data_IF_517233681882
#
_entry.id   IF_517233681882
#
_cell.length_a   1.000
_cell.length_b   1.000
_cell.length_c   1.000
_cell.angle_alpha   90.00
_cell.angle_beta   90.00
_cell.angle_gamma   90.00
#
_symmetry.space_group_name_H-M   'P 1'
#
loop_
_entity.id
_entity.type
_entity.pdbx_description
1 polymer ?
#
# COMPACT_ATOMS: atom_id res chain seq x y z
N UNK A 1 -10.20 -19.18 -4.50
CA UNK A 1 -9.04 -17.88 -4.48
C UNK A 1 -10.23 -16.66 -4.66
N UNK A 2 -10.98 -17.66 -6.01
CA UNK A 2 -12.22 -16.39 -7.06
C UNK A 2 -13.62 -16.09 -6.07
N UNK A 3 -13.34 -16.49 -4.59
CA UNK A 3 -14.28 -16.03 -3.35
C UNK A 3 -13.68 -14.93 -2.53
N UNK A 4 -12.66 -15.66 -1.95
CA UNK A 4 -11.78 -14.94 -1.06
C UNK A 4 -11.34 -13.16 -1.75
N UNK A 5 -10.90 -12.85 -3.12
CA UNK A 5 -10.31 -12.33 -3.82
C UNK A 5 -11.57 -10.58 -3.62
N UNK A 6 -12.53 -11.29 -4.12
CA UNK A 6 -13.67 -10.19 -3.99
C UNK A 6 -13.72 -9.48 -2.51
N UNK A 7 -13.82 -10.48 -1.65
CA UNK A 7 -13.94 -10.26 -0.43
C UNK A 7 -12.89 -9.80 0.32
N UNK A 8 -11.80 -9.45 -0.09
CA UNK A 8 -10.53 -8.59 0.06
C UNK A 8 -10.72 -7.48 -0.25
N UNK A 9 -10.94 -7.49 -1.75
CA UNK A 9 -11.03 -6.35 -2.45
C UNK A 9 -12.46 -5.40 -1.25
N UNK A 10 -13.16 -5.71 -1.24
CA UNK A 10 -14.41 -5.48 -0.75
C UNK A 10 -13.56 -4.49 0.57
N UNK A 11 -13.63 -5.47 1.32
CA UNK A 11 -12.75 -5.21 2.25
C UNK A 11 -11.95 -3.79 2.73
N UNK A 12 -11.21 -3.54 1.79
CA UNK A 12 -10.45 -2.08 1.49
C UNK A 12 -10.87 -1.02 0.64
N UNK A 13 -11.77 -1.43 0.03
CA UNK A 13 -12.33 -0.66 -0.89
C UNK A 13 -13.61 0.58 -0.04
N UNK A 14 -14.01 -0.87 1.22
CA UNK A 14 -15.09 -0.03 2.07
C UNK A 14 -14.66 0.10 3.26
N UNK A 15 -12.65 0.49 3.73
CA UNK A 15 -12.74 0.95 4.94
C UNK A 15 -12.63 2.23 4.94
N UNK A 16 -13.12 3.13 5.79
CA UNK A 16 -13.30 4.97 6.00
C UNK A 16 -12.66 4.95 7.16
N UNK A 17 -12.38 6.28 7.42
CA UNK A 17 -12.25 7.11 8.58
C UNK A 17 -13.69 7.31 8.84
N UNK A 18 -13.45 7.87 10.27
CA UNK A 18 -14.50 8.60 10.78
C UNK A 18 -14.87 10.22 9.95
N UNK A 19 -14.18 10.72 9.77
CA UNK A 19 -14.35 11.46 8.56
C UNK A 19 -14.88 11.78 7.11
N UNK A 20 -15.22 10.20 6.91
CA UNK A 20 -15.87 9.23 5.62
C UNK A 20 -14.43 9.25 4.27
N UNK A 21 -13.18 9.61 4.44
CA UNK A 21 -12.48 9.61 3.48
C UNK A 21 -11.61 7.95 3.93
N UNK A 22 -11.11 7.51 2.48
CA UNK A 22 -11.25 6.29 1.94
C UNK A 22 -9.90 5.79 3.35
N UNK A 23 -9.85 5.10 4.02
CA UNK A 23 -8.46 4.21 4.54
C UNK A 23 -7.14 3.75 4.08
N UNK A 24 -7.73 3.49 2.49
CA UNK A 24 -6.66 2.74 1.45
C UNK A 24 -7.45 2.64 -0.23
N UNK A 25 -6.45 2.29 -0.63
CA UNK A 25 -6.52 2.53 -1.94
C UNK A 25 -5.69 1.59 -2.27
N UNK A 26 -6.21 1.15 -3.72
CA UNK A 26 -5.92 -0.18 -4.06
C UNK A 26 -5.55 -0.15 -5.91
N UNK A 27 -4.34 -0.30 -6.29
CA UNK A 27 -4.21 0.02 -7.47
C UNK A 27 -4.47 -1.41 -8.30
N UNK A 28 -4.63 -0.96 -9.56
CA UNK A 28 -5.48 -1.71 -10.80
C UNK A 28 -6.67 -1.89 -10.80
N UNK A 29 -7.11 -2.56 -11.59
CA UNK A 29 -8.56 -2.80 -11.15
C UNK A 29 -9.47 -3.24 -10.16
N UNK A 30 -10.59 -2.69 -9.65
CA UNK A 30 -11.42 -3.58 -8.53
C UNK A 30 -12.56 -4.44 -8.88
N UNK A 31 -12.75 -4.75 -10.28
CA UNK A 31 -13.56 -5.92 -10.99
C UNK A 31 -12.57 -7.38 -11.06
N UNK A 32 -13.25 -8.15 -9.84
CA UNK A 32 -12.66 -9.70 -9.90
C UNK A 32 -12.71 -10.04 -11.20
N UNK A 33 -12.33 -9.40 -12.37
CA UNK A 33 -12.84 -9.56 -13.54
C UNK A 33 -11.18 -9.82 -14.30
N UNK A 34 -10.73 -10.65 -14.83
CA UNK A 34 -9.22 -11.07 -15.23
C UNK A 34 -8.00 -10.32 -14.73
N UNK A 35 -8.23 -10.72 -13.42
CA UNK A 35 -7.00 -10.29 -12.27
C UNK A 35 -6.92 -11.72 -11.83
N UNK A 36 -5.81 -11.49 -10.75
CA UNK A 36 -5.12 -12.82 -10.55
C UNK A 36 -5.05 -12.12 -9.06
N UNK A 37 -4.77 -13.28 -8.23
CA UNK A 37 -4.98 -13.13 -6.81
C UNK A 37 -4.17 -12.54 -5.76
N UNK A 38 -3.48 -11.72 -6.63
CA UNK A 38 -2.49 -10.79 -5.68
C UNK A 38 -3.23 -9.27 -5.73
N UNK A 39 -3.10 -8.31 -4.80
CA UNK A 39 -3.65 -7.49 -4.81
C UNK A 39 -2.90 -6.41 -3.87
N UNK A 40 -2.45 -5.12 -4.52
CA UNK A 40 -1.37 -4.42 -4.59
C UNK A 40 -2.45 -3.18 -4.12
N UNK A 41 -2.17 -2.28 -2.54
CA UNK A 41 -2.53 -1.72 -2.15
C UNK A 41 -1.74 -0.66 -0.92
N UNK A 42 -2.44 0.73 -0.71
CA UNK A 42 -1.70 1.55 0.62
C UNK A 42 -3.09 1.28 1.40
N UNK A 43 -2.39 1.91 2.74
CA UNK A 43 -3.04 2.69 3.39
C UNK A 43 -3.03 4.13 3.68
N UNK A 44 -3.74 4.72 4.07
CA UNK A 44 -3.78 6.17 4.07
C UNK A 44 -4.36 6.48 5.59
N UNK A 45 -3.57 7.88 5.82
CA UNK A 45 -4.43 8.64 6.77
C UNK A 45 -5.74 9.54 6.48
N UNK A 46 -6.20 9.77 7.41
CA UNK A 46 -7.08 10.85 7.00
C UNK A 46 -7.12 12.17 6.34
N UNK A 47 -5.93 12.58 6.28
CA UNK A 47 -5.40 13.60 5.59
C UNK A 47 -5.22 13.04 3.87
N UNK A 48 -5.13 11.68 3.70
CA UNK A 48 -5.08 11.21 2.20
C UNK A 48 -3.24 10.69 2.08
N UNK A 49 -2.45 11.38 2.55
CA UNK A 49 -1.15 10.71 2.81
C UNK A 49 -1.18 9.32 2.85
N UNK A 50 -0.03 8.76 2.38
CA UNK A 50 0.18 7.12 2.62
C UNK A 50 1.13 7.26 3.92
N UNK A 51 0.52 5.85 4.48
CA UNK A 51 0.68 5.40 5.84
C UNK A 51 2.15 4.31 5.35
N UNK A 52 3.46 4.33 5.67
CA UNK A 52 4.32 4.00 5.89
C UNK A 52 4.28 2.42 5.70
N UNK A 53 4.46 2.00 4.85
CA UNK A 53 4.72 0.04 4.53
C UNK A 53 5.43 -0.56 5.51
N UNK A 54 6.34 -0.06 6.29
CA UNK A 54 7.17 -0.61 6.91
C UNK A 54 6.52 -0.83 8.38
N UNK A 55 5.80 0.39 8.54
CA UNK A 55 4.74 0.35 9.45
C UNK A 55 3.45 -0.91 9.31
N UNK A 56 3.29 -0.82 8.15
CA UNK A 56 2.45 -1.80 8.30
C UNK A 56 2.79 -2.89 8.25
N UNK A 57 4.11 -3.58 7.51
CA UNK A 57 4.49 -5.10 7.68
C UNK A 57 4.87 -5.40 9.52
N UNK A 58 5.04 -4.03 10.25
CA UNK A 58 5.89 -4.85 11.65
C UNK A 58 4.16 -4.64 12.19
N UNK A 59 3.25 -4.11 11.86
CA UNK A 59 1.67 -4.08 12.34
C UNK A 59 1.19 -5.83 11.92
N UNK A 60 1.40 -6.12 10.86
CA UNK A 60 1.18 -7.53 10.25
C UNK A 60 1.83 -8.40 10.58
N UNK A 61 3.35 -8.24 10.95
CA UNK A 61 3.85 -9.42 11.82
C UNK A 61 3.42 -9.51 13.32
N UNK A 62 2.82 -8.44 13.96
CA UNK A 62 2.14 -8.98 15.24
C UNK A 62 0.97 -9.75 14.90
N UNK A 63 0.01 -9.28 13.71
CA UNK A 63 -1.18 -10.50 13.65
C UNK A 63 -1.01 -11.52 12.65
N UNK A 64 0.33 -12.04 12.86
CA UNK A 64 0.69 -13.15 11.80
C UNK A 64 0.21 -13.10 10.66
N UNK A 65 0.21 -12.30 9.78
CA UNK A 65 -0.29 -12.15 8.57
C UNK A 65 1.92 -11.94 7.65
N UNK A 66 1.58 -12.57 6.68
CA UNK A 66 2.67 -11.96 5.77
C UNK A 66 2.24 -11.58 5.12
N UNK A 67 2.66 -10.49 4.01
CA UNK A 67 2.44 -9.54 3.53
C UNK A 67 3.50 -9.18 2.49
N UNK A 68 3.92 -8.39 1.21
CA UNK A 68 4.65 -8.15 0.65
C UNK A 68 4.92 -6.35 0.39
N UNK A 69 6.25 -6.13 1.15
CA UNK A 69 5.97 -4.77 0.86
C UNK A 69 7.32 -4.37 -0.05
N UNK A 70 7.68 -3.40 -0.54
CA UNK A 70 8.31 -2.69 -1.08
C UNK A 70 8.48 -1.70 -2.41
N UNK A 71 8.62 -1.37 -3.13
CA UNK A 71 8.68 -0.59 -4.58
C UNK A 71 8.39 -1.49 -5.67
N UNK A 72 7.43 -0.76 -6.57
CA UNK A 72 7.42 -1.59 -7.75
C UNK A 72 8.48 -1.48 -8.40
N UNK A 73 8.69 -3.06 -8.78
CA UNK A 73 9.83 -3.08 -10.04
C UNK A 73 9.49 -2.83 -11.07
N UNK A 74 8.66 -1.95 -11.38
CA UNK A 74 7.97 -1.59 -12.83
C UNK A 74 7.93 0.20 -12.22
N UNK A 75 8.93 0.64 -12.91
CA UNK A 75 8.48 2.40 -12.66
C UNK A 75 7.28 2.53 -13.12
N UNK A 76 6.77 2.70 -14.80
CA UNK A 76 6.01 3.36 -14.55
C UNK A 76 4.52 2.76 -14.09
N UNK A 77 4.37 1.45 -13.85
CA UNK A 77 3.29 0.77 -13.05
C UNK A 77 3.73 1.90 -11.26
N UNK A 78 4.64 2.23 -10.96
CA UNK A 78 4.59 2.61 -9.82
C UNK A 78 4.13 4.61 -10.77
N UNK A 79 4.70 5.06 -11.26
CA UNK A 79 4.24 6.27 -11.54
C UNK A 79 2.81 6.39 -11.85
N UNK A 80 2.34 5.80 -12.47
CA UNK A 80 0.98 5.15 -12.53
C UNK A 80 -0.12 5.18 -10.86
N UNK A 81 0.23 4.33 -10.30
CA UNK A 81 -0.45 4.36 -8.90
C UNK A 81 -0.16 5.20 -8.20
N UNK A 82 1.21 5.67 -8.15
CA UNK A 82 1.10 7.38 -7.40
C UNK A 82 0.69 8.29 -7.93
N UNK A 83 0.27 8.35 -9.10
CA UNK A 83 -0.19 9.48 -10.07
C UNK A 83 0.66 10.87 -10.13
N UNK A 84 1.99 10.10 -10.64
CA UNK A 84 3.29 10.87 -10.65
C UNK A 84 3.26 11.82 -12.17
N UNK A 85 2.98 12.96 -12.04
CA UNK A 85 2.66 13.76 -13.41
C UNK A 85 4.33 13.86 -14.19
N UNK A 86 4.08 13.93 -15.74
CA UNK A 86 5.12 14.10 -16.24
C UNK A 86 5.72 15.48 -15.94
N UNK A 87 5.05 16.37 -15.62
CA UNK A 87 5.66 17.67 -14.96
C UNK A 87 6.21 17.55 -13.94
N UNK A 88 6.03 16.96 -12.71
CA UNK A 88 6.72 16.42 -11.78
C UNK A 88 7.89 15.75 -11.82
N UNK A 89 8.32 14.79 -13.27
CA UNK A 89 8.97 14.32 -13.01
C UNK A 89 10.24 15.15 -14.16
N UNK A 90 9.73 15.92 -14.92
CA UNK A 90 10.82 17.00 -16.07
C UNK A 90 11.23 18.42 -14.47
N UNK A 91 10.42 18.28 -14.00
CA UNK A 91 10.35 19.92 -12.80
C UNK A 91 11.66 19.34 -11.94
N UNK A 92 11.67 18.31 -11.49
CA UNK A 92 12.54 17.90 -10.64
C UNK A 92 14.21 18.24 -11.10
N UNK A 93 14.98 18.98 -10.51
CA UNK A 93 16.72 19.06 -10.68
C UNK A 93 16.92 17.53 -9.86
N UNK A 94 16.83 16.48 -10.90
CA UNK A 94 17.52 15.08 -10.42
C UNK A 94 18.97 15.18 -11.00
N UNK A 95 19.86 15.08 -10.06
CA UNK A 95 21.59 15.27 -10.08
C UNK A 95 21.54 13.49 -10.54
N UNK A 96 22.68 13.18 -11.21
CA UNK A 96 23.16 12.06 -11.46
C UNK A 96 23.55 11.85 -10.22
N UNK A 97 23.36 10.31 -9.33
CA UNK A 97 23.50 9.48 -8.90
C UNK A 97 22.48 9.91 -7.15
N UNK A 98 21.03 10.70 -7.43
CA UNK A 98 20.26 10.61 -6.56
C UNK A 98 19.50 9.31 -6.12
N UNK A 99 19.51 8.94 -5.00
CA UNK A 99 18.93 8.19 -4.29
C UNK A 99 17.87 8.05 -4.64
N UNK A 100 16.80 6.57 -4.54
CA UNK A 100 15.23 6.87 -4.49
C UNK A 100 14.97 7.51 -3.60
N UNK A 101 15.65 7.46 -2.08
CA UNK A 101 14.73 8.26 -1.35
C UNK A 101 14.71 10.10 -1.26
N UNK A 102 15.77 9.98 -1.99
CA UNK A 102 15.52 11.46 -2.16
C UNK A 102 14.83 11.89 -3.16
N UNK A 103 14.70 11.32 -4.34
CA UNK A 103 13.96 11.54 -5.08
C UNK A 103 12.39 11.91 -4.70
N UNK A 104 11.67 10.85 -4.22
CA UNK A 104 11.00 9.96 -3.69
C UNK A 104 10.62 11.36 -2.09
N UNK A 105 11.21 12.05 -1.65
CA UNK A 105 10.89 13.39 -0.81
C UNK A 105 11.05 14.42 -1.65
N UNK A 106 11.78 14.83 -2.99
CA UNK A 106 11.42 15.85 -3.88
C UNK A 106 10.25 16.36 -4.57
N UNK A 107 9.66 14.70 -4.68
CA UNK A 107 8.42 14.82 -4.82
C UNK A 107 7.15 13.96 -4.17
N UNK A 108 7.23 14.76 -2.53
CA UNK A 108 6.85 14.72 -1.65
C UNK A 108 5.92 13.50 -0.84
N UNK A 109 6.34 12.02 -1.88
CA UNK A 109 6.23 10.61 -1.50
C UNK A 109 6.91 10.20 -0.02
N UNK A 110 6.06 9.57 1.01
CA UNK A 110 6.81 9.15 2.28
C UNK A 110 7.87 7.79 1.53
N UNK A 111 6.95 7.36 0.41
CA UNK A 111 7.35 6.34 -0.04
C UNK A 111 7.48 6.03 -1.23
N UNK A 112 7.94 4.85 -2.25
CA UNK A 112 7.76 4.42 -3.66
C UNK A 112 7.02 3.19 -3.38
N UNK A 113 6.98 2.69 -2.16
CA UNK A 113 6.42 1.12 -2.16
C UNK A 113 5.22 0.85 -1.58
N UNK A 114 4.33 -0.33 -2.36
CA UNK A 114 3.13 -0.66 -2.34
C UNK A 114 3.07 -1.52 -1.28
N UNK A 115 2.07 -2.46 -0.76
CA UNK A 115 1.42 -3.44 0.00
C UNK A 115 0.86 -4.19 -0.65
N UNK A 116 1.38 -5.54 -0.65
CA UNK A 116 0.81 -6.93 -1.57
C UNK A 116 0.38 -7.98 -0.68
N UNK A 117 -0.87 -8.18 -0.85
CA UNK A 117 -1.31 -9.30 -0.45
C UNK A 117 -1.82 -10.44 -1.33
N UNK A 118 -1.28 -11.55 -1.47
CA UNK A 118 -1.42 -12.53 -2.29
C UNK A 118 -1.84 -13.87 -1.34
N UNK A 119 -3.37 -13.98 -2.16
CA UNK A 119 -4.20 -15.20 -1.76
C UNK A 119 -3.79 -16.63 -2.70
N UNK A 120 -3.66 -17.81 -1.68
CA UNK A 120 -2.86 -18.67 -2.27
C UNK A 120 -4.07 -20.07 -2.29
N UNK A 121 -3.59 -21.48 -2.54
CA UNK A 121 -4.52 -22.48 -2.27
C UNK A 121 -4.58 -22.88 -0.54
N UNK A 122 -3.61 -22.08 0.01
CA UNK A 122 -4.12 -22.54 1.51
C UNK A 122 -4.95 -21.55 2.36
N UNK A 123 -4.97 -20.55 1.33
CA UNK A 123 -5.97 -19.53 2.23
C UNK A 123 -7.50 -19.33 2.21
N UNK A 124 -7.83 -19.15 3.42
CA UNK A 124 -9.48 -19.39 3.77
C UNK A 124 -10.48 -18.04 4.44
N UNK A 125 -11.54 -18.35 4.64
CA UNK A 125 -12.28 -17.43 5.15
C UNK A 125 -11.80 -16.41 5.90
N UNK A 126 -11.13 -17.68 7.17
CA UNK A 126 -10.79 -16.74 8.34
C UNK A 126 -9.26 -15.87 8.36
N UNK A 127 -8.74 -16.52 7.26
CA UNK A 127 -7.85 -14.90 6.97
C UNK A 127 -8.01 -14.05 6.44
N UNK A 128 -9.11 -13.66 5.68
CA UNK A 128 -9.53 -12.57 5.08
C UNK A 128 -10.47 -12.15 6.70
N UNK A 129 -10.63 -12.77 7.31
CA UNK A 129 -11.59 -11.89 8.72
C UNK A 129 -10.32 -11.44 9.95
N UNK A 130 -9.17 -12.13 9.95
CA UNK A 130 -7.92 -11.51 10.62
C UNK A 130 -7.55 -10.45 9.68
N UNK A 131 -7.29 -10.46 8.46
CA UNK A 131 -6.88 -9.29 7.41
C UNK A 131 -7.70 -8.22 7.59
N UNK A 132 -9.28 -8.60 7.39
CA UNK A 132 -9.80 -7.32 8.00
C UNK A 132 -9.53 -6.30 9.53
N UNK A 133 -9.57 -7.46 10.35
CA UNK A 133 -9.75 -6.72 11.56
C UNK A 133 -7.85 -6.44 11.48
N UNK A 134 -6.79 -6.69 10.76
CA UNK A 134 -5.93 -6.05 11.35
C UNK A 134 -5.88 -4.55 10.37
N UNK A 135 -7.11 -5.02 8.96
CA UNK A 135 -6.90 -3.41 8.20
C UNK A 135 -7.79 -2.66 9.15
N UNK A 136 -8.76 -2.45 10.15
CA UNK A 136 -9.49 -1.88 10.75
C UNK A 136 -8.48 -1.11 11.51
N UNK A 137 -7.01 -1.33 12.04
CA UNK A 137 -6.44 -0.73 12.81
C UNK A 137 -5.87 0.69 12.05
N UNK A 138 -5.87 0.22 11.13
CA UNK A 138 -5.36 2.03 9.98
C UNK A 138 -6.44 2.76 10.02
N UNK A 139 -7.66 2.71 10.25
CA UNK A 139 -8.75 3.78 10.16
C UNK A 139 -8.35 4.83 11.55
N UNK A 140 -8.51 5.75 10.86
CA UNK A 140 -8.25 7.05 11.63
C UNK A 140 -6.54 6.81 12.46
N UNK A 141 -5.32 6.57 11.93
CA UNK A 141 -4.06 6.60 12.25
C UNK A 141 -3.78 8.29 12.14
N UNK A 142 -3.36 8.77 13.54
CA UNK A 142 -3.05 9.78 13.20
C UNK A 142 -1.77 9.60 12.97
N UNK A 143 -0.84 9.11 13.46
CA UNK A 143 0.84 8.91 13.24
C UNK A 143 1.61 7.33 13.29
N UNK A 144 2.80 7.57 12.57
CA UNK A 144 3.21 6.14 12.29
C UNK A 144 4.37 6.82 13.10
N UNK A 145 5.18 5.82 14.10
CA UNK A 145 5.85 5.63 14.48
C UNK A 145 7.21 6.00 14.11
N UNK A 146 8.43 7.15 14.65
CA UNK A 146 9.60 7.54 14.14
C UNK A 146 10.64 6.31 13.31
N UNK A 147 10.68 4.93 14.94
CA UNK A 147 11.47 4.15 14.92
C UNK A 147 11.58 2.90 13.73
N UNK A 148 11.16 3.15 12.68
CA UNK A 148 10.72 2.00 11.75
C UNK A 148 12.05 1.67 11.15
N UNK A 149 12.59 0.34 10.96
CA UNK A 149 13.24 0.00 10.19
C UNK A 149 14.05 0.57 8.74
N UNK A 150 15.26 0.62 8.89
CA UNK A 150 15.75 1.45 7.25
C UNK A 150 15.06 0.44 6.06
N UNK A 151 14.82 1.35 5.24
CA UNK A 151 14.07 0.71 3.59
C UNK A 151 15.60 -0.02 3.24
N UNK A 152 14.97 -1.43 2.96
CA UNK A 152 15.53 -2.31 2.13
C UNK A 152 15.62 -1.81 0.56
N UNK A 153 17.55 -1.80 0.34
CA UNK A 153 17.50 -1.54 -1.32
C UNK A 153 16.43 -2.00 -2.24
N UNK A 154 15.91 -1.26 -2.99
CA UNK A 154 16.01 -1.98 -4.29
C UNK A 154 16.72 -2.45 -5.54
#
# INVERSE_FOLDING_TARGET
VSTLGPRLIDALATLRHQNGAPAATIYGPRAWRQRGATIAFNFLHPDGRLVDERYVDRVAHRHIISLRTGCFCNPGAGEVAFTISRETLLGGEFGDGMKLQDYLTAIGLPSGGAIRASLGLASNLSDIDRFTGFAAEFADLAQVPDDLPARAAC
#
